data_IF_262950793165
#
_entry.id   IF_262950793165
#
_cell.length_a   1.000
_cell.length_b   1.000
_cell.length_c   1.000
_cell.angle_alpha   90.00
_cell.angle_beta   90.00
_cell.angle_gamma   90.00
#
_symmetry.space_group_name_H-M   'P 1'
#
loop_
_entity.id
_entity.type
_entity.pdbx_description
1 polymer ?
#
# COMPACT_ATOMS: atom_id res chain seq x y z
N UNK A 1 -14.13 -9.35 -25.38
CA UNK A 1 -14.58 -8.68 -26.28
C UNK A 1 -14.20 -7.34 -26.77
N UNK A 2 -13.38 -6.78 -27.58
CA UNK A 2 -13.55 -5.53 -27.61
C UNK A 2 -14.15 -5.13 -28.08
N UNK A 3 -15.58 -5.22 -28.24
CA UNK A 3 -16.78 -4.66 -28.74
C UNK A 3 -17.82 -3.53 -27.79
N UNK A 4 -17.38 -3.67 -26.51
CA UNK A 4 -18.17 -3.05 -25.78
C UNK A 4 -18.03 -1.40 -25.74
N UNK A 5 -16.94 -0.72 -26.19
CA UNK A 5 -16.08 0.10 -26.51
C UNK A 5 -15.84 0.79 -27.64
N UNK A 6 -16.29 0.01 -28.20
CA UNK A 6 -16.04 0.38 -30.27
C UNK A 6 -14.27 0.15 -30.45
N UNK A 7 -13.40 -0.36 -29.49
CA UNK A 7 -12.11 -0.46 -29.76
C UNK A 7 -12.13 -2.00 -30.56
N UNK A 8 -10.62 -1.79 -31.46
CA UNK A 8 -10.48 -3.12 -31.88
C UNK A 8 -8.99 -3.52 -31.14
N UNK A 9 -8.52 -4.90 -31.45
CA UNK A 9 -7.18 -5.19 -31.45
C UNK A 9 -5.97 -4.79 -31.40
N UNK A 10 -6.10 -4.24 -32.92
CA UNK A 10 -5.00 -3.51 -33.65
C UNK A 10 -5.22 -1.96 -33.06
N UNK A 11 -5.86 -1.58 -32.73
CA UNK A 11 -5.71 0.25 -31.85
C UNK A 11 -4.93 -0.48 -30.65
N UNK A 12 -4.79 -1.46 -29.83
CA UNK A 12 -4.12 -1.46 -28.86
C UNK A 12 -2.74 -1.74 -28.95
N UNK A 13 -1.56 -1.87 -28.05
CA UNK A 13 -0.09 -2.05 -28.45
C UNK A 13 -0.31 -3.65 -27.86
N UNK A 14 1.11 -4.29 -28.37
CA UNK A 14 1.09 -5.75 -28.00
C UNK A 14 1.90 -6.04 -26.90
N UNK A 15 1.07 -6.78 -26.42
CA UNK A 15 1.06 -7.11 -24.34
C UNK A 15 2.40 -7.74 -24.20
N UNK A 16 3.18 -8.11 -23.55
CA UNK A 16 4.51 -8.58 -23.51
C UNK A 16 4.69 -8.74 -22.02
N UNK A 17 5.42 -9.84 -21.27
CA UNK A 17 5.91 -9.53 -20.17
C UNK A 17 7.04 -8.44 -19.66
N UNK A 18 6.71 -8.38 -18.48
CA UNK A 18 7.66 -7.05 -18.05
C UNK A 18 8.88 -7.08 -18.23
N UNK A 19 9.62 -9.18 -18.01
CA UNK A 19 10.87 -9.69 -18.10
C UNK A 19 11.57 -9.43 -19.91
N UNK A 20 10.51 -9.42 -20.88
CA UNK A 20 10.71 -9.53 -22.28
C UNK A 20 11.14 -8.11 -23.02
N UNK A 21 11.89 -8.61 -24.02
CA UNK A 21 12.42 -7.60 -24.34
C UNK A 21 12.01 -7.00 -25.63
N UNK A 22 11.56 -5.60 -25.67
CA UNK A 22 10.26 -4.66 -26.28
C UNK A 22 11.11 -4.20 -27.70
N UNK A 23 12.88 -4.40 -27.78
CA UNK A 23 13.24 -3.81 -28.86
C UNK A 23 14.87 -3.20 -28.27
N UNK A 24 15.03 -2.14 -28.83
CA UNK A 24 16.42 -1.28 -28.74
C UNK A 24 16.23 0.41 -29.07
N UNK A 25 17.02 0.44 -28.05
CA UNK A 25 16.95 2.17 -28.11
C UNK A 25 17.25 2.96 -29.41
N UNK A 26 16.42 3.58 -29.72
CA UNK A 26 16.86 4.73 -30.86
C UNK A 26 18.21 5.28 -31.33
N UNK A 27 18.91 5.10 -32.32
CA UNK A 27 19.91 5.51 -32.98
C UNK A 27 20.39 6.87 -32.03
N UNK A 28 19.43 7.85 -32.78
CA UNK A 28 19.42 9.29 -32.27
C UNK A 28 18.80 9.35 -30.80
N UNK A 29 18.52 8.44 -29.67
CA UNK A 29 18.26 8.68 -28.46
C UNK A 29 19.84 8.25 -28.01
N UNK A 30 20.38 6.96 -28.58
CA UNK A 30 21.57 6.44 -27.65
C UNK A 30 22.63 7.60 -27.56
N UNK A 31 22.93 8.27 -29.24
CA UNK A 31 23.59 9.42 -29.22
C UNK A 31 23.88 10.47 -28.16
N UNK A 32 22.06 10.77 -28.29
CA UNK A 32 22.01 12.17 -26.88
C UNK A 32 21.91 11.79 -26.12
N UNK A 33 21.90 10.63 -25.78
CA UNK A 33 22.58 10.43 -24.18
C UNK A 33 23.84 10.02 -23.91
N UNK A 34 24.83 9.11 -25.11
CA UNK A 34 26.22 9.13 -25.26
C UNK A 34 26.25 7.57 -24.42
N UNK A 35 25.16 6.58 -25.23
CA UNK A 35 25.22 5.42 -24.32
C UNK A 35 25.37 4.79 -26.22
N UNK A 36 25.26 3.11 -25.76
CA UNK A 36 24.93 2.01 -26.58
C UNK A 36 23.65 2.07 -27.11
N UNK A 37 23.20 2.04 -28.36
CA UNK A 37 21.44 1.11 -28.74
C UNK A 37 21.06 -0.22 -28.00
N UNK A 38 20.79 0.31 -26.52
CA UNK A 38 20.41 -0.97 -25.53
C UNK A 38 19.55 -1.74 -25.52
N UNK A 39 19.12 -2.98 -25.17
CA UNK A 39 17.72 -3.63 -25.14
C UNK A 39 16.95 -2.41 -23.62
N UNK A 40 15.86 -2.44 -24.64
CA UNK A 40 14.32 -2.31 -23.75
C UNK A 40 13.59 -3.38 -23.26
N UNK A 41 13.38 -3.32 -21.60
CA UNK A 41 12.36 -4.77 -21.13
C UNK A 41 10.96 -3.79 -21.27
N UNK A 42 10.32 -5.03 -21.13
CA UNK A 42 8.80 -4.84 -21.09
C UNK A 42 8.00 -3.84 -20.24
N UNK A 43 9.01 -4.00 -19.03
CA UNK A 43 8.58 -3.10 -17.38
C UNK A 43 7.80 -3.24 -16.73
N UNK A 44 6.93 -2.44 -15.98
CA UNK A 44 5.81 -2.66 -15.60
C UNK A 44 5.36 -1.25 -14.87
N UNK A 45 4.32 -1.36 -14.68
CA UNK A 45 3.42 -0.03 -14.07
C UNK A 45 3.99 0.00 -12.80
N UNK A 46 4.11 0.93 -11.80
CA UNK A 46 5.06 1.63 -10.75
C UNK A 46 4.73 0.53 -9.40
N UNK A 47 3.26 0.12 -9.33
CA UNK A 47 3.24 -0.77 -7.88
C UNK A 47 4.09 -2.15 -8.47
N UNK A 48 3.55 -2.94 -9.49
CA UNK A 48 4.39 -4.18 -9.70
C UNK A 48 6.12 -3.66 -10.09
N UNK A 49 6.43 -2.58 -10.26
CA UNK A 49 7.72 -2.79 -10.47
C UNK A 49 8.37 -2.44 -9.20
N UNK A 50 7.75 -1.68 -8.35
CA UNK A 50 8.04 -1.65 -6.99
C UNK A 50 8.22 -2.55 -6.16
N UNK A 51 7.00 -3.40 -6.04
CA UNK A 51 6.78 -5.07 -5.43
C UNK A 51 8.23 -6.11 -5.91
N UNK A 52 8.60 -5.59 -7.38
CA UNK A 52 10.01 -6.44 -7.89
C UNK A 52 11.52 -5.93 -7.41
N UNK A 53 11.07 -4.41 -7.27
CA UNK A 53 12.17 -3.72 -6.71
C UNK A 53 12.33 -4.31 -4.87
N UNK A 54 11.79 -4.73 -4.06
CA UNK A 54 11.55 -5.04 -2.83
C UNK A 54 11.53 -6.41 -2.79
N UNK A 55 11.56 -7.30 -3.96
CA UNK A 55 11.31 -8.53 -3.69
C UNK A 55 10.09 -9.23 -3.67
N UNK A 56 8.82 -8.84 -3.72
CA UNK A 56 7.60 -9.26 -3.63
C UNK A 56 7.29 -9.78 -4.92
N UNK A 57 7.88 -11.36 -5.18
CA UNK A 57 7.59 -11.80 -6.01
C UNK A 57 6.92 -13.24 -6.15
N UNK A 58 6.81 -13.74 -5.01
CA UNK A 58 6.34 -14.79 -4.77
C UNK A 58 5.03 -15.16 -3.98
N UNK A 59 4.31 -16.33 -3.84
CA UNK A 59 2.89 -16.33 -3.64
C UNK A 59 2.72 -15.65 -1.77
N UNK A 60 2.35 -14.65 -1.66
CA UNK A 60 2.05 -14.38 0.26
C UNK A 60 3.16 -13.15 0.31
N UNK A 61 3.63 -12.99 -0.70
CA UNK A 61 4.87 -11.98 -0.37
C UNK A 61 3.91 -10.20 -0.84
N UNK A 62 4.24 -9.65 0.20
CA UNK A 62 3.61 -8.17 0.45
C UNK A 62 4.19 -6.98 0.55
N UNK A 63 3.37 -6.66 0.63
CA UNK A 63 4.27 -4.81 0.77
C UNK A 63 3.35 -3.84 1.45
N UNK A 64 3.42 -2.98 2.53
CA UNK A 64 3.11 -1.68 2.92
C UNK A 64 3.20 -0.60 2.16
N UNK A 65 2.59 0.25 1.18
CA UNK A 65 3.28 1.73 0.86
C UNK A 65 2.43 2.38 1.72
N UNK A 66 3.54 2.75 2.39
CA UNK A 66 2.93 4.17 3.26
C UNK A 66 3.12 5.38 3.11
N UNK A 67 2.49 5.72 1.73
CA UNK A 67 2.42 7.15 0.41
C UNK A 67 1.21 8.11 1.14
N UNK A 68 0.83 9.03 0.31
CA UNK A 68 0.29 10.14 0.48
C UNK A 68 -1.37 9.26 0.48
N UNK A 69 -1.67 8.09 0.01
CA UNK A 69 -2.72 6.79 -0.23
C UNK A 69 -1.65 5.97 0.31
N UNK A 70 -2.45 4.99 0.94
CA UNK A 70 -2.40 3.19 1.48
C UNK A 70 -2.08 2.08 0.53
N UNK A 71 -1.24 1.45 0.58
CA UNK A 71 -1.81 0.41 -0.48
C UNK A 71 -0.71 -0.75 0.20
N UNK A 72 -1.62 -1.95 0.67
CA UNK A 72 -0.95 -3.40 0.45
C UNK A 72 -1.30 -3.96 -0.50
N UNK A 73 0.62 -4.14 -1.43
CA UNK A 73 0.39 -5.29 -2.51
C UNK A 73 0.44 -6.71 -2.03
N UNK A 74 -0.26 -7.38 -2.61
CA UNK A 74 0.35 -8.60 -2.59
C UNK A 74 0.46 -9.42 -3.77
N UNK A 75 1.65 -10.06 -3.90
CA UNK A 75 1.97 -11.30 -5.02
C UNK A 75 1.05 -12.47 -4.94
N UNK A 76 0.61 -12.80 -6.29
CA UNK A 76 -0.21 -14.04 -6.05
C UNK A 76 0.52 -15.04 -7.06
N UNK A 77 0.22 -16.60 -6.82
CA UNK A 77 0.12 -17.48 -8.20
C UNK A 77 -0.58 -18.03 -9.07
N UNK A 78 -1.87 -17.49 -8.41
CA UNK A 78 -3.11 -17.74 -9.08
C UNK A 78 -3.87 -15.76 -9.00
N UNK A 79 -4.69 -16.14 -10.17
CA UNK A 79 -5.48 -15.03 -10.38
C UNK A 79 -6.35 -14.57 -9.39
N UNK A 80 -6.70 -13.76 -8.59
CA UNK A 80 -7.32 -13.86 -7.28
C UNK A 80 -8.24 -13.10 -7.23
N UNK A 81 -9.54 -12.68 -7.76
CA UNK A 81 -9.99 -11.28 -7.95
C UNK A 81 -10.97 -11.63 -6.61
N UNK A 82 -11.14 -9.89 -6.31
CA UNK A 82 -12.42 -9.82 -5.40
C UNK A 82 -12.90 -8.55 -5.47
N UNK A 83 -13.94 -8.30 -6.45
CA UNK A 83 -14.10 -6.94 -6.85
C UNK A 83 -15.11 -6.98 -6.31
N UNK A 84 -16.09 -7.37 -5.55
CA UNK A 84 -16.69 -7.60 -3.81
C UNK A 84 -16.55 -6.35 -2.86
N UNK A 85 -15.09 -6.90 -2.39
CA UNK A 85 -14.40 -6.06 -1.86
C UNK A 85 -13.75 -5.11 -1.85
N UNK A 86 -13.91 -4.15 -3.56
CA UNK A 86 -13.28 -3.74 -4.24
C UNK A 86 -11.62 -3.96 -4.27
N UNK A 87 -11.07 -5.33 -4.07
CA UNK A 87 -9.88 -5.33 -4.50
C UNK A 87 -9.52 -5.95 -5.94
N UNK A 88 -8.58 -4.77 -6.45
CA UNK A 88 -7.80 -5.00 -7.56
C UNK A 88 -7.16 -6.06 -7.81
N UNK A 89 -7.31 -6.86 -9.00
CA UNK A 89 -6.94 -8.00 -9.53
C UNK A 89 -6.00 -7.67 -11.04
N UNK A 90 -4.76 -8.11 -11.05
CA UNK A 90 -3.67 -7.45 -12.18
C UNK A 90 -2.65 -8.52 -12.14
N UNK A 91 -1.95 -8.42 -13.76
CA UNK A 91 -1.02 -9.49 -13.58
C UNK A 91 0.29 -8.96 -13.18
N UNK A 92 0.85 -9.91 -12.68
CA UNK A 92 2.65 -8.89 -12.26
C UNK A 92 3.55 -8.41 -12.88
N UNK A 93 4.49 -7.83 -13.37
CA UNK A 93 5.32 -7.61 -14.32
C UNK A 93 6.35 -8.90 -14.26
N UNK A 94 6.51 -10.10 -13.76
CA UNK A 94 6.50 -11.27 -13.86
C UNK A 94 5.70 -12.29 -14.64
N UNK A 95 6.30 -13.02 -15.70
CA UNK A 95 5.78 -14.44 -16.03
C UNK A 95 4.86 -15.23 -15.02
N UNK A 96 3.50 -15.68 -15.09
CA UNK A 96 2.89 -16.38 -14.38
C UNK A 96 2.72 -16.17 -13.24
N UNK A 97 2.91 -15.01 -12.41
CA UNK A 97 2.55 -14.23 -11.43
C UNK A 97 1.32 -12.96 -11.86
N UNK A 98 0.62 -13.23 -10.96
CA UNK A 98 -0.56 -11.90 -10.90
C UNK A 98 0.30 -10.89 -8.94
N UNK A 99 -1.11 -10.20 -8.77
CA UNK A 99 -1.06 -9.75 -7.70
C UNK A 99 -2.32 -9.17 -7.27
N UNK A 100 -2.62 -8.82 -6.01
CA UNK A 100 -3.70 -8.05 -5.45
C UNK A 100 -3.24 -6.81 -4.83
N UNK A 101 -4.04 -5.53 -5.09
CA UNK A 101 -4.46 -4.25 -4.42
C UNK A 101 -5.13 -3.95 -3.52
N UNK A 102 -4.89 -4.03 -2.00
CA UNK A 102 -6.09 -2.81 -1.36
C UNK A 102 -5.35 -1.51 -1.38
N UNK A 103 -6.30 -0.59 -1.62
CA UNK A 103 -5.87 0.90 -2.04
C UNK A 103 -7.05 1.73 -0.75
N UNK A 104 -6.04 2.21 -0.15
CA UNK A 104 -6.74 3.43 1.08
C UNK A 104 -6.13 5.36 0.25
N UNK A 105 -7.28 5.26 -0.02
CA UNK A 105 -7.29 6.57 -0.85
C UNK A 105 -6.26 8.04 0.15
N UNK A 106 -6.70 7.48 1.36
CA UNK A 106 -6.14 8.78 2.60
C UNK A 106 -5.50 7.77 3.44
N UNK A 107 -4.14 7.66 3.44
CA UNK A 107 -2.95 7.26 4.83
C UNK A 107 -1.94 8.33 5.18
N UNK A 108 -0.80 8.68 4.87
CA UNK A 108 -0.09 9.67 5.24
C UNK A 108 -0.47 11.26 4.89
N UNK A 109 -1.60 11.53 3.93
CA UNK A 109 -2.42 12.65 3.95
C UNK A 109 -3.36 12.92 5.07
N UNK A 110 -3.95 11.78 5.50
CA UNK A 110 -4.51 12.35 6.94
C UNK A 110 -3.62 12.60 8.16
N UNK A 111 -2.53 12.39 8.03
CA UNK A 111 -1.41 12.60 8.73
C UNK A 111 -1.12 14.02 8.91
N UNK A 112 -0.98 14.48 7.56
CA UNK A 112 -0.43 16.08 7.20
C UNK A 112 -1.83 16.90 7.38
N UNK A 113 -3.09 16.30 7.10
CA UNK A 113 -4.54 16.90 7.62
C UNK A 113 -4.36 17.31 8.77
N UNK A 114 -4.23 16.37 10.01
CA UNK A 114 -4.61 16.69 11.01
C UNK A 114 -3.42 16.89 11.67
N UNK A 115 -1.90 17.20 11.22
CA UNK A 115 -1.26 18.65 11.59
C UNK A 115 -1.98 19.86 11.20
N UNK A 116 -1.71 19.71 9.64
CA UNK A 116 -2.77 21.52 9.42
C UNK A 116 -3.21 21.93 10.15
N UNK A 117 -4.36 20.99 10.44
CA UNK A 117 -5.73 21.25 11.64
C UNK A 117 -5.59 21.46 13.18
N UNK A 118 -4.56 21.13 13.34
CA UNK A 118 -4.33 21.20 15.07
C UNK A 118 -2.66 22.21 15.05
N UNK A 119 -2.25 22.89 14.09
CA UNK A 119 -1.36 24.00 14.03
C UNK A 119 0.10 22.94 14.42
N UNK A 120 0.04 21.43 14.04
CA UNK A 120 1.55 20.84 14.45
C UNK A 120 2.32 21.12 12.62
N UNK A 121 3.66 21.44 13.14
CA UNK A 121 4.46 21.70 12.31
C UNK A 121 4.86 21.16 11.68
N UNK A 122 4.75 19.40 11.54
CA UNK A 122 4.85 18.14 10.56
C UNK A 122 4.21 17.10 11.10
N UNK A 123 4.54 16.16 10.11
CA UNK A 123 4.84 14.74 10.63
C UNK A 123 5.35 14.03 11.90
N UNK A 124 6.25 14.74 12.23
CA UNK A 124 7.58 14.18 13.05
C UNK A 124 7.08 14.83 14.31
N UNK A 125 6.56 15.87 14.65
CA UNK A 125 5.89 16.19 15.80
C UNK A 125 4.81 15.71 16.20
N UNK A 126 3.72 15.08 15.21
CA UNK A 126 2.46 14.56 15.36
C UNK A 126 2.69 13.24 15.75
N UNK A 127 3.53 12.78 15.26
CA UNK A 127 4.00 11.38 15.35
C UNK A 127 4.62 11.21 17.02
N UNK A 128 5.54 12.64 17.33
CA UNK A 128 5.73 12.27 19.06
C UNK A 128 4.53 12.85 19.93
N UNK A 129 3.37 14.00 19.19
CA UNK A 129 2.32 14.33 20.48
C UNK A 129 1.37 12.96 20.47
N UNK A 130 1.20 12.54 19.29
CA UNK A 130 1.09 10.79 19.12
C UNK A 130 1.65 10.12 20.68
N UNK A 131 2.87 9.78 20.58
CA UNK A 131 3.55 9.27 21.27
C UNK A 131 3.36 9.29 22.73
N UNK A 132 3.20 10.31 22.86
CA UNK A 132 3.32 11.05 24.17
C UNK A 132 2.20 10.51 24.98
N UNK A 133 0.44 10.39 24.19
CA UNK A 133 -0.30 9.43 25.03
C UNK A 133 -0.79 8.29 24.86
N UNK A 134 0.04 7.67 23.56
CA UNK A 134 0.25 6.80 23.19
C UNK A 134 -0.84 5.51 22.84
N UNK A 135 -1.03 4.42 22.15
CA UNK A 135 -1.70 3.91 21.82
C UNK A 135 -3.25 3.36 22.38
N UNK A 136 -4.37 3.69 21.79
CA UNK A 136 -5.82 3.30 22.26
C UNK A 136 -6.12 4.50 23.57
N UNK A 137 -5.34 5.84 23.81
CA UNK A 137 -5.36 6.39 24.50
C UNK A 137 -6.49 6.82 25.17
N UNK A 138 -7.81 6.87 24.26
CA UNK A 138 -8.64 7.24 24.29
C UNK A 138 -10.29 6.93 23.71
N UNK A 139 -11.28 6.70 23.45
CA UNK A 139 -12.20 6.10 22.79
C UNK A 139 -12.60 6.92 21.64
N UNK A 140 -11.81 8.12 21.13
CA UNK A 140 -11.81 8.60 19.95
C UNK A 140 -11.98 7.19 18.50
N UNK A 141 -12.59 7.59 17.19
CA UNK A 141 -12.30 6.81 16.56
C UNK A 141 -11.98 8.00 15.16
N UNK A 142 -11.15 7.36 13.94
CA UNK A 142 -11.22 8.91 13.22
C UNK A 142 -11.36 7.82 12.19
N UNK A 143 -12.33 8.45 11.40
CA UNK A 143 -12.86 7.54 9.64
C UNK A 143 -11.61 8.42 8.50
N UNK A 144 -10.53 7.71 8.11
CA UNK A 144 -9.78 8.15 7.22
C UNK A 144 -10.31 8.13 5.77
N UNK A 145 -11.55 8.51 5.66
CA UNK A 145 -12.05 8.76 4.22
C UNK A 145 -12.46 9.92 3.42
N UNK A 146 -10.62 10.80 3.83
CA UNK A 146 -11.15 12.41 3.28
C UNK A 146 -11.10 12.49 1.87
N UNK A 147 -11.14 11.54 0.96
CA UNK A 147 -11.33 12.03 -0.49
C UNK A 147 -12.43 10.54 -0.81
N UNK A 148 -13.31 10.46 -0.32
CA UNK A 148 -13.90 9.08 -0.43
C UNK A 148 -12.93 7.77 0.25
N UNK A 149 -13.66 6.57 -0.19
CA UNK A 149 -12.85 5.79 -0.03
C UNK A 149 -13.08 4.19 -1.07
N UNK A 150 -11.69 3.59 -1.65
CA UNK A 150 -11.64 2.54 -2.41
C UNK A 150 -12.16 1.28 -1.82
N UNK A 151 -10.79 1.09 -1.28
CA UNK A 151 -11.16 -0.77 -0.26
C UNK A 151 -11.51 -0.12 0.94
N UNK A 152 -12.69 -1.04 1.34
CA UNK A 152 -12.80 -2.17 0.69
C UNK A 152 -14.53 -1.88 0.37
N UNK A 153 -15.03 -0.31 0.08
CA UNK A 153 -16.51 0.39 -0.16
C UNK A 153 -16.50 0.18 -1.80
N UNK A 154 -15.43 1.00 -1.74
CA UNK A 154 -15.40 1.66 -3.18
C UNK A 154 -16.88 2.55 -3.63
N UNK A 155 -16.22 3.67 -2.15
CA UNK A 155 -17.52 4.72 -2.08
C UNK A 155 -16.65 6.30 -2.57
N UNK A 156 -17.44 6.98 -3.67
CA UNK A 156 -16.97 8.28 -4.18
C UNK A 156 -17.16 9.19 -3.16
N UNK A 157 -18.25 9.18 -2.09
CA UNK A 157 -19.23 10.36 -1.37
C UNK A 157 -18.83 10.42 -0.19
N UNK A 158 -18.52 9.29 0.78
CA UNK A 158 -17.69 8.95 2.08
C UNK A 158 -17.13 10.36 2.63
N UNK A 159 -17.05 10.79 3.26
CA UNK A 159 -15.97 12.17 3.86
C UNK A 159 -15.43 11.46 5.46
N UNK A 160 -14.93 11.88 5.47
CA UNK A 160 -13.73 11.57 7.46
C UNK A 160 -14.22 12.20 7.39
N UNK A 161 -14.18 11.53 8.88
CA UNK A 161 -14.75 12.32 10.99
C UNK A 161 -14.38 11.54 12.10
N UNK A 162 -14.09 12.22 13.28
CA UNK A 162 -14.20 11.89 13.99
C UNK A 162 -15.53 11.79 15.16
N UNK A 163 -15.41 10.91 15.74
CA UNK A 163 -16.66 10.30 16.42
C UNK A 163 -15.93 9.86 17.80
N UNK A 164 -16.73 10.17 19.07
CA UNK A 164 -16.67 10.01 20.12
C UNK A 164 -15.75 10.81 20.97
N UNK A 165 -15.24 12.17 20.52
CA UNK A 165 -15.23 12.90 20.97
C UNK A 165 -15.47 13.76 22.58
N UNK A 166 -14.97 14.28 23.58
CA UNK A 166 -15.31 14.44 24.67
C UNK A 166 -14.79 15.81 25.04
N UNK A 167 -14.94 16.18 26.44
CA UNK A 167 -14.09 17.60 27.13
C UNK A 167 -12.92 16.99 26.63
N UNK A 168 -12.86 16.12 27.27
CA UNK A 168 -10.88 15.71 27.19
C UNK A 168 -10.33 15.44 26.22
N UNK A 169 -10.88 15.14 24.82
CA UNK A 169 -9.92 15.15 23.71
C UNK A 169 -9.32 16.33 23.60
N UNK A 170 -7.96 15.79 23.50
CA UNK A 170 -6.64 16.74 23.14
C UNK A 170 -5.91 16.53 21.75
N UNK A 171 -5.09 17.84 21.15
CA UNK A 171 -4.83 17.43 20.02
C UNK A 171 -3.84 15.95 19.70
N UNK A 172 -2.78 15.28 20.84
CA UNK A 172 -2.65 14.87 21.34
C UNK A 172 -3.34 13.64 20.70
N UNK A 173 -4.62 13.48 21.35
CA UNK A 173 -5.35 11.80 21.53
C UNK A 173 -5.89 12.39 20.02
N UNK A 174 -6.66 13.25 19.51
CA UNK A 174 -6.17 13.49 17.66
C UNK A 174 -5.65 12.70 17.55
N UNK A 175 -3.97 13.45 17.51
CA UNK A 175 -2.97 12.86 16.43
C UNK A 175 -3.17 11.34 16.60
N UNK A 176 -3.11 10.68 18.24
CA UNK A 176 -3.04 8.93 17.85
C UNK A 176 -4.64 8.42 17.53
N UNK A 177 -5.65 8.85 17.06
CA UNK A 177 -6.70 8.44 16.60
C UNK A 177 -6.93 8.35 15.20
N UNK A 178 -5.89 9.04 14.36
CA UNK A 178 -5.44 9.36 13.09
C UNK A 178 -5.32 8.59 12.59
N UNK A 179 -3.95 8.10 13.69
CA UNK A 179 -3.04 7.32 13.21
C UNK A 179 -3.70 6.03 13.00
N UNK A 180 -4.17 5.08 14.16
CA UNK A 180 -5.29 4.40 14.47
C UNK A 180 -6.46 3.91 13.50
N UNK A 181 -6.85 5.27 12.93
CA UNK A 181 -7.85 4.92 12.06
C UNK A 181 -7.41 4.77 10.73
N UNK A 182 -6.35 5.15 10.24
CA UNK A 182 -5.26 4.92 9.09
C UNK A 182 -5.03 3.41 9.55
N UNK A 183 -4.50 3.09 10.41
CA UNK A 183 -3.89 1.48 10.64
C UNK A 183 -5.33 0.09 10.93
N UNK A 184 -6.47 0.83 11.19
CA UNK A 184 -7.67 0.10 11.04
C UNK A 184 -8.17 -0.12 9.42
N UNK A 185 -8.40 1.15 8.73
CA UNK A 185 -8.72 0.61 7.54
C UNK A 185 -7.58 -0.10 6.59
N UNK A 186 -6.39 0.23 6.54
CA UNK A 186 -5.53 -1.15 6.54
C UNK A 186 -5.55 -2.33 6.89
N UNK A 187 -6.26 -2.68 7.73
CA UNK A 187 -6.77 -3.61 8.58
C UNK A 187 -7.62 -4.61 7.69
N UNK A 188 -8.92 -3.53 7.07
CA UNK A 188 -9.88 -3.85 6.43
C UNK A 188 -9.38 -4.44 5.46
N UNK A 189 -8.63 -3.42 4.56
CA UNK A 189 -7.86 -3.63 3.30
C UNK A 189 -7.39 -5.14 3.21
N UNK A 190 -6.85 -5.55 4.61
CA UNK A 190 -5.81 -7.06 4.79
C UNK A 190 -7.09 -8.21 4.96
N UNK A 191 -8.21 -7.91 5.72
CA UNK A 191 -9.40 -8.67 5.94
C UNK A 191 -9.62 -9.46 4.33
N UNK A 192 -10.05 -8.19 3.45
CA UNK A 192 -10.36 -8.52 1.83
C UNK A 192 -9.35 -9.47 1.30
N UNK A 193 -8.78 -8.98 0.96
CA UNK A 193 -7.28 -9.86 0.47
C UNK A 193 -7.19 -10.82 1.19
N UNK A 194 -7.50 -11.76 2.44
CA UNK A 194 -7.53 -12.73 2.31
C UNK A 194 -8.94 -13.34 2.27
N UNK A 195 -10.03 -12.72 2.48
CA UNK A 195 -11.16 -13.71 2.25
C UNK A 195 -11.13 -13.71 0.46
N UNK A 196 -9.88 -12.95 -0.11
CA UNK A 196 -9.80 -13.32 -1.75
C UNK A 196 -8.93 -14.69 -2.05
N UNK A 197 -8.05 -15.32 -0.55
CA UNK A 197 -7.52 -16.36 -0.64
C UNK A 197 -6.03 -16.35 -0.68
N UNK A 198 -5.49 -14.53 -0.01
CA UNK A 198 -4.19 -14.72 0.23
C UNK A 198 -3.96 -14.36 1.71
N UNK A 199 -3.07 -15.36 2.12
CA UNK A 199 -2.50 -15.45 3.12
C UNK A 199 -1.31 -14.60 3.43
N UNK A 200 -1.13 -14.01 4.24
CA UNK A 200 -0.05 -12.67 4.29
C UNK A 200 0.29 -13.08 5.52
N UNK A 201 1.70 -13.18 6.00
CA UNK A 201 1.90 -13.65 7.21
C UNK A 201 3.26 -12.55 7.80
N UNK A 202 3.91 -11.60 6.65
CA UNK A 202 4.24 -10.34 6.81
C UNK A 202 4.72 -9.43 6.08
N UNK A 203 4.57 -8.16 6.22
CA UNK A 203 4.73 -6.90 5.30
C UNK A 203 5.54 -6.18 5.37
N UNK A 204 6.68 -6.33 3.87
CA UNK A 204 7.44 -4.90 3.74
C UNK A 204 7.38 -3.72 3.65
N UNK A 205 7.51 -3.00 4.89
CA UNK A 205 7.00 -1.67 4.77
C UNK A 205 8.32 -0.57 3.70
N UNK A 206 7.09 0.47 2.98
CA UNK A 206 7.87 1.32 2.23
C UNK A 206 6.95 3.22 2.23
N UNK A 207 7.78 3.96 2.16
CA UNK A 207 7.07 5.02 1.65
C UNK A 207 7.87 5.96 2.58
N UNK A 208 6.71 7.13 3.00
CA UNK A 208 7.25 8.69 4.19
C UNK A 208 6.82 8.19 5.14
N UNK A 209 5.85 7.15 5.26
CA UNK A 209 5.16 6.84 6.94
C UNK A 209 6.31 5.24 7.23
N UNK A 210 6.85 4.88 6.65
CA UNK A 210 7.81 3.72 7.25
C UNK A 210 8.90 4.80 7.92
N UNK A 211 9.27 5.71 8.43
CA UNK A 211 10.37 6.57 8.88
C UNK A 211 9.43 6.39 10.65
N UNK A 212 8.45 6.22 10.76
CA UNK A 212 7.98 6.24 12.35
C UNK A 212 7.74 5.04 12.78
N UNK A 213 8.71 3.89 13.70
CA UNK A 213 8.83 2.73 14.36
C UNK A 213 7.50 3.07 15.63
N UNK A 214 6.96 4.32 16.09
CA UNK A 214 5.95 3.86 16.64
C UNK A 214 4.92 3.83 15.81
N UNK A 215 4.34 4.76 14.95
CA UNK A 215 3.44 4.61 14.10
C UNK A 215 3.49 2.59 13.21
N UNK A 216 4.66 2.37 13.03
CA UNK A 216 4.67 0.99 12.84
C UNK A 216 4.32 -0.08 13.88
N UNK A 217 4.62 0.37 15.19
CA UNK A 217 3.56 -0.63 16.00
C UNK A 217 2.07 -0.51 16.26
N UNK A 218 1.68 0.28 16.09
CA UNK A 218 0.15 0.68 15.79
C UNK A 218 -0.26 -0.33 14.37
N UNK A 219 0.77 0.02 13.09
CA UNK A 219 0.37 -0.66 11.89
C UNK A 219 0.34 -1.80 12.34
N UNK A 220 1.36 -2.89 12.95
CA UNK A 220 1.57 -4.33 13.64
C UNK A 220 0.69 -4.96 14.40
N UNK A 221 0.07 -3.57 15.25
CA UNK A 221 -0.65 -4.50 16.15
C UNK A 221 -2.11 -4.39 15.31
N UNK A 222 -2.43 -3.38 14.65
CA UNK A 222 -4.04 -3.15 14.30
C UNK A 222 -4.09 -4.22 12.90
N UNK A 223 -3.37 -4.58 12.16
CA UNK A 223 -3.04 -5.64 11.04
C UNK A 223 -2.91 -7.25 11.75
N UNK A 224 -2.17 -7.26 13.04
CA UNK A 224 -1.78 -8.43 13.62
C UNK A 224 -0.93 -9.29 12.48
N UNK A 225 -0.20 -8.87 11.74
CA UNK A 225 1.20 -9.24 10.70
C UNK A 225 2.54 -8.45 11.36
N UNK A 226 3.89 -9.21 11.00
CA UNK A 226 4.86 -9.56 11.21
C UNK A 226 5.18 -7.91 10.02
N UNK A 227 5.81 -6.22 10.71
CA UNK A 227 6.03 -5.59 9.37
C UNK A 227 7.78 -5.78 9.42
N UNK A 228 8.17 -5.88 7.99
CA UNK A 228 9.88 -5.88 7.61
C UNK A 228 10.30 -4.41 6.99
N UNK A 229 11.17 -3.55 7.51
CA UNK A 229 11.89 -2.38 7.24
C UNK A 229 12.80 -3.21 6.30
N UNK A 230 12.73 -2.40 4.85
CA UNK A 230 14.29 -2.85 4.34
C UNK A 230 15.00 -1.42 4.02
N UNK A 231 16.47 -1.49 4.05
CA UNK A 231 17.92 -0.87 3.87
C UNK A 231 17.29 -0.62 2.23
N UNK A 232 17.06 0.88 2.53
CA UNK A 232 17.52 1.49 0.88
C UNK A 232 15.82 1.38 0.45
N UNK A 233 14.69 0.88 0.92
CA UNK A 233 13.40 0.96 0.82
C UNK A 233 12.32 2.05 -0.28
N UNK A 234 13.11 3.12 0.09
CA UNK A 234 13.11 4.50 -1.40
C UNK A 234 13.54 4.47 -2.24
N UNK A 235 14.08 3.33 -2.63
CA UNK A 235 14.67 3.25 -4.03
C UNK A 235 13.50 3.23 -4.87
N UNK A 236 12.20 2.38 -4.44
CA UNK A 236 10.81 2.72 -5.27
C UNK A 236 10.55 1.58 -6.46
N UNK A 237 10.06 2.34 -7.39
CA UNK A 237 9.40 1.37 -8.54
C UNK A 237 11.07 1.54 -10.20
N UNK A 238 11.58 2.56 -9.46
CA UNK A 238 12.92 2.43 -10.10
C UNK A 238 14.15 1.25 -10.39
N UNK A 239 14.40 0.81 -9.04
CA UNK A 239 15.02 -0.41 -8.82
C UNK A 239 14.33 -2.07 -9.51
N UNK A 240 12.87 -1.82 -9.45
CA UNK A 240 12.46 -2.61 -10.34
C UNK A 240 12.99 -2.79 -11.57
N UNK A 241 12.59 -1.32 -12.54
CA UNK A 241 12.73 -1.30 -13.60
C UNK A 241 14.39 -1.62 -14.13
N UNK A 242 15.28 -1.43 -13.06
CA UNK A 242 16.53 -2.37 -13.23
C UNK A 242 16.51 -3.59 -13.25
N UNK A 243 15.84 -3.94 -12.30
CA UNK A 243 15.65 -5.80 -12.06
C UNK A 243 15.20 -6.33 -13.73
N UNK A 244 13.99 -5.67 -14.29
CA UNK A 244 13.10 -5.75 -15.08
C UNK A 244 13.84 -6.53 -16.46
N UNK A 245 15.19 -5.07 -16.60
CA UNK A 245 15.95 -5.01 -17.57
C UNK A 245 17.31 -5.99 -17.47
N UNK A 246 17.62 -6.05 -16.51
CA UNK A 246 18.36 -7.09 -15.92
C UNK A 246 18.20 -8.62 -16.49
N UNK A 247 16.74 -8.96 -15.84
CA UNK A 247 16.02 -10.29 -16.28
C UNK A 247 15.92 -10.00 -18.19
N UNK A 248 15.92 -9.34 -18.43
CA UNK A 248 15.44 -9.10 -20.05
C UNK A 248 16.87 -9.31 -20.94
N UNK A 249 17.94 -8.60 -20.43
CA UNK A 249 19.10 -9.00 -20.82
C UNK A 249 19.76 -10.27 -20.20
N UNK A 250 20.13 -10.22 -19.35
CA UNK A 250 20.94 -11.62 -18.50
C UNK A 250 20.03 -12.54 -18.49
N UNK A 251 19.01 -12.87 -17.97
CA UNK A 251 18.03 -14.02 -17.78
C UNK A 251 18.31 -14.04 -16.22
N UNK A 252 17.87 -15.19 -16.04
CA UNK A 252 17.57 -15.92 -14.28
C UNK A 252 16.42 -16.06 -14.00
N UNK A 253 16.67 -16.24 -12.76
CA UNK A 253 15.28 -16.38 -12.03
C UNK A 253 14.76 -15.00 -11.50
N UNK A 254 12.94 -14.84 -11.75
CA UNK A 254 12.87 -13.72 -10.66
C UNK A 254 12.95 -13.55 -9.49
N UNK A 255 13.24 -14.54 -8.84
CA UNK A 255 13.33 -14.81 -7.10
C UNK A 255 14.68 -14.40 -7.01
N UNK A 256 15.78 -14.92 -7.88
CA UNK A 256 17.16 -14.28 -7.07
C UNK A 256 17.62 -13.00 -7.87
N UNK A 257 16.87 -13.00 -9.04
CA UNK A 257 17.03 -11.27 -9.75
C UNK A 257 16.62 -9.66 -8.76
N UNK A 258 15.28 -10.58 -8.43
CA UNK A 258 14.27 -9.84 -7.50
C UNK A 258 14.11 -9.73 -6.03
N UNK A 259 15.71 -10.42 -5.53
CA UNK A 259 15.97 -10.79 -4.40
C UNK A 259 15.32 -9.30 -3.11
N UNK A 260 15.05 -9.71 -2.21
CA UNK A 260 14.27 -8.37 -1.35
C UNK A 260 16.20 -7.75 -1.12
N UNK A 261 15.88 -6.28 -0.51
CA UNK A 261 17.50 -6.06 -0.04
C UNK A 261 17.01 -5.96 1.48
N UNK A 262 18.70 -6.01 1.72
CA UNK A 262 18.74 -6.30 3.67
C UNK A 262 17.60 -6.08 4.33
N UNK A 263 17.25 -6.86 5.27
CA UNK A 263 16.40 -5.89 6.25
C UNK A 263 17.39 -5.22 7.37
N UNK A 264 16.39 -3.96 7.46
CA UNK A 264 17.01 -3.08 8.50
C UNK A 264 16.61 -3.08 9.56
N UNK A 265 15.48 -3.29 10.33
CA UNK A 265 14.40 -4.17 11.37
C UNK A 265 13.43 -4.25 11.06
N UNK A 266 12.50 -5.55 12.28
CA UNK A 266 11.35 -5.85 12.26
C UNK A 266 10.74 -5.55 13.38
N UNK A 267 9.17 -5.51 12.68
CA UNK A 267 8.13 -4.93 14.15
C UNK A 267 7.23 -6.00 14.12
N UNK A 268 7.09 -6.55 15.15
CA UNK A 268 6.49 -7.76 15.36
C UNK A 268 4.97 -7.20 16.08
N UNK A 269 3.69 -7.99 15.97
CA UNK A 269 2.78 -7.17 16.70
C UNK A 269 2.65 -7.75 18.03
N UNK A 270 2.28 -6.75 18.66
CA UNK A 270 2.29 -6.50 19.89
C UNK A 270 0.84 -7.32 20.98
N UNK A 271 0.48 -8.30 20.90
CA UNK A 271 -0.38 -9.34 21.80
C UNK A 271 -1.37 -8.06 22.18
N UNK A 272 -1.09 -7.39 23.54
CA UNK A 272 -1.72 -6.69 24.42
C UNK A 272 -2.43 -5.85 23.68
N UNK A 273 -1.36 -5.42 22.91
CA UNK A 273 -1.58 -4.05 21.62
C UNK A 273 -3.33 -4.41 20.70
N UNK A 274 -3.01 -6.00 19.85
CA UNK A 274 -3.98 -6.36 19.37
C UNK A 274 -4.94 -6.57 19.88
N UNK A 275 -5.10 -7.40 21.58
CA UNK A 275 -6.32 -7.14 22.10
C UNK A 275 -7.03 -6.06 22.37
N UNK A 276 -6.63 -5.10 22.58
CA UNK A 276 -6.98 -3.71 22.76
C UNK A 276 -7.58 -3.16 21.55
N UNK A 277 -7.22 -3.18 20.49
CA UNK A 277 -7.58 -2.62 19.49
C UNK A 277 -8.59 -3.73 19.10
N UNK A 278 -8.95 -4.89 19.58
CA UNK A 278 -10.32 -5.60 18.81
C UNK A 278 -11.43 -4.32 18.56
N UNK A 279 -11.75 -4.43 20.23
CA UNK A 279 -12.83 -3.55 19.95
C UNK A 279 -12.67 -2.01 19.41
N UNK A 280 -11.74 -1.46 19.23
CA UNK A 280 -11.78 -0.13 18.55
C UNK A 280 -12.15 -0.85 16.95
N UNK A 281 -11.55 -1.52 16.47
CA UNK A 281 -11.78 -1.84 14.80
C UNK A 281 -13.10 -2.34 14.59
N UNK A 282 -13.86 -2.89 15.98
CA UNK A 282 -15.24 -3.95 15.49
C UNK A 282 -16.14 -2.18 15.81
N UNK A 283 -15.56 -0.68 16.69
CA UNK A 283 -16.51 0.45 16.27
C UNK A 283 -15.84 1.00 15.18
N UNK A 284 -15.13 0.93 14.79
CA UNK A 284 -14.44 1.83 13.79
C UNK A 284 -15.54 0.71 11.92
N UNK A 285 -15.77 -0.32 12.17
CA UNK A 285 -16.35 -0.87 11.41
C UNK A 285 -17.80 -0.64 11.54
N UNK A 286 -18.46 -0.56 12.41
CA UNK A 286 -19.71 -0.19 12.71
C UNK A 286 -20.07 1.29 12.33
N UNK A 287 -18.70 2.07 12.57
CA UNK A 287 -19.28 3.50 12.09
C UNK A 287 -19.36 3.87 10.50
N UNK A 288 -18.71 2.94 9.83
CA UNK A 288 -18.97 3.17 8.30
C UNK A 288 -20.20 3.19 7.78
N UNK A 289 -20.93 2.29 8.03
CA UNK A 289 -22.72 2.63 7.71
C UNK A 289 -23.69 3.67 8.24
N UNK A 290 -23.04 4.51 9.50
CA UNK A 290 -23.45 5.80 9.87
C UNK A 290 -23.05 6.97 9.04
N UNK A 291 -21.95 7.09 8.69
CA UNK A 291 -21.21 7.86 8.04
C UNK A 291 -21.45 8.10 6.75
N UNK A 292 -21.95 6.97 5.91
CA UNK A 292 -22.14 6.85 4.11
C UNK A 292 -23.75 7.53 3.96
N UNK A 293 -23.71 8.28 3.07
CA UNK A 293 -25.00 9.26 2.58
C UNK A 293 -25.88 8.11 2.29
N UNK A 294 -27.05 8.42 3.50
CA UNK A 294 -28.31 7.76 2.94
C UNK A 294 -28.52 8.05 1.46
N UNK A 295 -29.22 7.24 0.49
CA UNK A 295 -29.93 7.75 -0.55
C UNK A 295 -31.13 8.20 0.02
N UNK A 296 -31.28 9.70 -0.18
CA UNK A 296 -32.71 10.63 0.34
C UNK A 296 -33.79 9.82 -1.11
#
# INVERSE_FOLDING_TARGET
EPAATGLNREQMPQAVEGTAQTGRLRAEVAEAWGIDQVPVAGGGGDNAAGAAGVGVVKDGDALLSLGTSGVIFAATREFRPNPAGAVHAFCHCLPNVWHQMSVHLSAAACIDWVARLTGTPGAAELFARAESVGPSSGPEIFLPYLSGERTPHNDAEVRGGFLGLDHDTTPERLAQAVLEGVAFALADGLSVLRDAGTELSQLSVIGGGARSSYWGQTLAAALNVELVYLKGGEVGPALGAARLAQLAVDGGSPEEVCAPPPVSHTIAPDAALVERFAPKIARFRDSYSRITPRNS
#
